data_IF_034036564861
#
_entry.id   IF_034036564861
#
_cell.length_a   1.000
_cell.length_b   1.000
_cell.length_c   1.000
_cell.angle_alpha   90.00
_cell.angle_beta   90.00
_cell.angle_gamma   90.00
#
_symmetry.space_group_name_H-M   'P 1'
#
loop_
_entity.id
_entity.type
_entity.pdbx_description
1 polymer ?
#
# COMPACT_ATOMS: atom_id res chain seq x y z
N UNK A 1 20.28 1.21 1.22
CA UNK A 1 19.77 2.03 1.62
C UNK A 1 17.67 1.77 1.12
N UNK A 2 17.12 1.22 1.93
CA UNK A 2 15.58 0.90 2.33
C UNK A 2 15.01 2.60 2.19
N UNK A 3 13.97 3.08 1.22
CA UNK A 3 12.84 3.74 1.07
C UNK A 3 12.66 4.22 2.68
N UNK A 4 12.08 5.27 2.90
CA UNK A 4 11.94 6.03 3.95
C UNK A 4 10.11 5.13 4.13
N UNK A 5 10.22 4.94 5.36
CA UNK A 5 8.38 4.76 5.77
C UNK A 5 8.33 6.05 6.66
N UNK A 6 7.24 6.91 7.04
CA UNK A 6 6.79 7.91 7.37
C UNK A 6 6.63 8.03 8.98
N UNK A 7 6.38 6.48 9.07
CA UNK A 7 5.90 6.34 10.78
C UNK A 7 7.50 5.43 11.11
N UNK A 8 7.86 4.78 10.16
CA UNK A 8 8.66 3.81 10.98
C UNK A 8 10.26 3.60 10.37
N UNK A 9 10.76 4.77 9.42
CA UNK A 9 11.81 4.96 8.83
C UNK A 9 11.90 4.27 7.94
N UNK A 10 13.52 4.14 7.96
CA UNK A 10 14.37 3.27 7.08
C UNK A 10 15.05 1.80 7.26
N UNK A 11 14.63 1.73 8.47
CA UNK A 11 16.00 0.91 9.29
C UNK A 11 14.96 -0.53 9.86
N UNK A 12 14.62 -1.80 9.83
CA UNK A 12 14.50 -2.65 10.67
C UNK A 12 14.08 -2.07 11.57
N UNK A 13 12.81 -2.70 12.42
CA UNK A 13 12.35 -2.48 13.79
C UNK A 13 12.72 -3.68 14.82
N UNK A 14 13.88 -3.76 15.36
CA UNK A 14 14.00 -4.83 16.58
C UNK A 14 13.02 -5.27 17.62
N UNK A 15 12.83 -6.22 17.91
CA UNK A 15 11.86 -6.49 18.91
C UNK A 15 12.43 -7.52 20.25
N UNK A 16 11.84 -7.62 20.89
CA UNK A 16 12.23 -8.68 22.29
C UNK A 16 11.75 -9.87 22.08
N UNK A 17 10.59 -10.01 21.03
CA UNK A 17 10.62 -11.48 20.96
C UNK A 17 11.27 -12.77 19.56
N UNK A 18 11.74 -13.74 20.92
CA UNK A 18 12.81 -14.40 20.42
C UNK A 18 12.35 -15.97 20.14
N UNK A 19 11.93 -16.08 18.49
CA UNK A 19 11.58 -17.22 17.82
C UNK A 19 12.41 -18.01 16.62
N UNK A 20 11.95 -19.37 16.74
CA UNK A 20 13.89 -20.21 16.09
C UNK A 20 13.28 -19.46 14.07
N UNK A 21 14.11 -20.00 13.24
CA UNK A 21 14.06 -19.31 12.02
C UNK A 21 13.02 -20.08 11.34
N UNK A 22 12.49 -21.51 11.84
CA UNK A 22 11.66 -22.43 11.43
C UNK A 22 9.94 -21.93 12.01
N UNK A 23 9.74 -21.35 13.00
CA UNK A 23 8.91 -21.23 13.34
C UNK A 23 8.42 -19.77 12.73
N UNK A 24 9.97 -19.06 12.22
CA UNK A 24 9.24 -17.89 11.33
C UNK A 24 8.75 -18.53 10.19
N UNK A 25 9.66 -19.18 9.45
CA UNK A 25 9.01 -19.90 8.07
C UNK A 25 7.98 -20.54 7.91
N UNK A 26 7.28 -21.02 8.96
CA UNK A 26 6.16 -21.87 9.52
C UNK A 26 4.93 -21.28 9.13
N UNK A 27 5.65 -19.65 9.80
CA UNK A 27 3.70 -18.67 10.20
C UNK A 27 3.14 -18.27 8.68
N UNK A 28 4.03 -18.09 7.62
CA UNK A 28 3.21 -17.50 6.56
C UNK A 28 3.85 -18.50 5.28
N UNK A 29 3.14 -18.71 4.09
CA UNK A 29 3.74 -19.97 3.09
C UNK A 29 4.65 -19.01 2.23
N UNK A 30 4.49 -17.55 2.20
CA UNK A 30 5.80 -16.98 1.54
C UNK A 30 6.89 -16.56 2.01
N UNK A 31 7.33 -17.34 3.51
CA UNK A 31 8.16 -16.29 4.26
C UNK A 31 9.58 -17.22 3.78
N UNK A 32 9.46 -17.80 4.23
CA UNK A 32 10.75 -19.11 3.59
C UNK A 32 11.52 -18.84 2.40
N UNK A 33 10.34 -17.73 1.17
CA UNK A 33 11.51 -17.47 -0.07
C UNK A 33 11.45 -16.03 0.33
N UNK A 34 11.66 -15.21 0.87
CA UNK A 34 11.46 -13.48 1.22
C UNK A 34 12.86 -13.63 2.42
N UNK A 35 13.25 -12.44 1.98
CA UNK A 35 14.20 -11.46 2.81
C UNK A 35 13.94 -10.92 4.02
N UNK A 36 13.72 -11.62 4.77
CA UNK A 36 13.01 -10.68 6.17
C UNK A 36 14.32 -10.68 7.59
N UNK A 37 14.06 -10.22 8.20
CA UNK A 37 14.50 -9.82 9.50
C UNK A 37 13.98 -10.31 10.71
N UNK A 38 15.12 -11.20 11.23
CA UNK A 38 14.37 -12.27 12.45
C UNK A 38 14.17 -12.19 13.46
N UNK A 39 15.10 -10.77 13.76
CA UNK A 39 15.18 -10.20 15.16
C UNK A 39 13.66 -9.09 15.16
N UNK A 40 12.67 -8.93 14.46
CA UNK A 40 11.52 -8.04 14.04
C UNK A 40 10.02 -8.52 14.88
N UNK A 41 10.43 -9.48 15.35
CA UNK A 41 8.82 -10.52 15.35
C UNK A 41 8.07 -10.14 16.04
N UNK A 42 6.78 -10.04 15.63
CA UNK A 42 5.75 -9.21 16.78
C UNK A 42 4.60 -10.33 16.39
N UNK A 43 4.14 -11.31 17.50
CA UNK A 43 3.10 -12.54 17.35
C UNK A 43 1.70 -11.50 16.84
N UNK A 44 1.09 -12.40 15.82
CA UNK A 44 -0.36 -12.49 15.54
C UNK A 44 -1.60 -12.53 16.50
N UNK A 45 -2.37 -11.34 16.26
CA UNK A 45 -3.60 -11.88 16.96
C UNK A 45 -4.83 -12.74 15.63
N UNK A 46 -4.67 -13.91 15.56
CA UNK A 46 -4.91 -14.51 14.69
C UNK A 46 -6.91 -14.81 14.51
N UNK A 47 -7.45 -13.94 15.43
CA UNK A 47 -9.03 -13.96 15.29
C UNK A 47 -9.11 -12.35 14.89
N UNK A 48 -8.49 -11.49 14.76
CA UNK A 48 -8.56 -10.40 14.39
C UNK A 48 -8.24 -10.67 12.65
N UNK A 49 -7.50 -11.23 11.81
CA UNK A 49 -7.29 -11.46 10.38
C UNK A 49 -8.36 -12.21 9.78
N UNK A 50 -8.21 -12.05 8.30
CA UNK A 50 -9.19 -11.84 7.50
C UNK A 50 -8.83 -13.52 6.64
N UNK A 51 -9.02 -14.33 6.70
CA UNK A 51 -8.58 -15.73 6.11
C UNK A 51 -9.20 -16.75 5.96
N UNK A 52 -9.10 -17.49 5.08
CA UNK A 52 -9.82 -18.77 4.78
C UNK A 52 -9.55 -20.05 4.93
N UNK A 53 -7.79 -20.00 4.77
CA UNK A 53 -6.95 -21.31 4.79
C UNK A 53 -6.34 -21.06 6.41
N UNK A 54 -5.01 -20.50 6.04
CA UNK A 54 -4.42 -20.40 7.37
C UNK A 54 -3.91 -19.22 7.76
N UNK A 55 -4.27 -18.71 9.01
CA UNK A 55 -3.54 -17.23 9.26
C UNK A 55 -2.33 -17.14 9.46
N UNK A 56 -1.40 -15.88 9.33
CA UNK A 56 -0.04 -15.49 10.07
C UNK A 56 -0.04 -15.95 11.44
N UNK A 57 1.08 -16.74 11.98
CA UNK A 57 1.03 -16.73 13.37
C UNK A 57 1.47 -16.08 13.83
N UNK A 58 2.85 -14.67 13.12
CA UNK A 58 3.63 -13.67 13.50
C UNK A 58 3.85 -12.81 12.29
N UNK A 59 4.31 -12.26 12.57
CA UNK A 59 4.80 -10.81 11.29
C UNK A 59 6.33 -10.50 11.58
N UNK A 60 7.09 -10.96 10.54
CA UNK A 60 8.70 -9.98 10.35
C UNK A 60 8.94 -8.73 9.69
N UNK A 61 9.65 -7.82 9.87
CA UNK A 61 9.91 -7.09 8.73
C UNK A 61 10.74 -7.81 7.23
N UNK A 62 9.88 -7.23 6.13
CA UNK A 62 10.28 -8.13 4.91
C UNK A 62 10.52 -7.46 4.17
N UNK A 63 12.16 -7.20 3.53
CA UNK A 63 12.11 -6.72 2.10
C UNK A 63 10.78 -6.78 1.01
N UNK A 64 10.49 -6.14 0.31
CA UNK A 64 10.22 -6.01 -0.73
C UNK A 64 10.77 -4.69 -1.83
N UNK A 65 10.50 -5.25 -3.34
CA UNK A 65 10.75 -4.18 -4.29
C UNK A 65 9.03 -3.42 -4.49
N UNK A 66 9.49 -2.60 -4.89
CA UNK A 66 8.21 -1.34 -5.08
C UNK A 66 8.41 -1.70 -6.90
N UNK A 67 7.17 -2.19 -7.46
CA UNK A 67 6.54 -2.26 -8.55
C UNK A 67 6.51 -0.99 -9.47
N UNK A 68 6.66 0.25 -8.72
CA UNK A 68 6.48 1.09 -9.43
C UNK A 68 7.90 1.96 -9.73
N UNK A 69 8.27 2.25 -8.67
CA UNK A 69 9.79 2.75 -8.69
C UNK A 69 10.98 2.22 -8.46
N UNK A 70 10.69 0.74 -8.62
CA UNK A 70 11.80 -0.41 -8.50
C UNK A 70 12.84 -0.21 -7.11
N UNK A 71 12.51 0.65 -6.17
CA UNK A 71 13.32 0.81 -4.95
C UNK A 71 12.85 0.05 -3.89
N UNK A 72 14.15 -0.45 -2.94
CA UNK A 72 13.90 -1.47 -2.38
C UNK A 72 13.39 -0.77 -0.79
N UNK A 73 12.26 -1.35 -0.33
CA UNK A 73 11.61 -0.46 1.05
C UNK A 73 11.29 -2.06 1.78
N UNK A 74 10.93 -1.17 3.36
CA UNK A 74 10.79 -2.37 4.55
C UNK A 74 9.35 -2.39 4.41
N UNK A 75 8.45 -3.57 4.17
CA UNK A 75 7.09 -3.94 4.63
C UNK A 75 6.81 -4.17 6.20
N UNK A 76 6.96 -3.37 7.11
CA UNK A 76 7.27 -3.92 8.57
C UNK A 76 6.35 -4.45 9.33
N UNK A 77 6.68 -5.31 10.02
CA UNK A 77 5.60 -6.06 11.05
C UNK A 77 5.06 -5.45 11.45
N UNK A 78 5.21 -4.18 12.00
CA UNK A 78 4.19 -3.06 12.62
C UNK A 78 3.12 -2.74 11.89
N UNK A 79 3.60 -2.55 10.16
CA UNK A 79 2.80 -2.47 9.22
C UNK A 79 1.31 -3.20 8.99
N UNK A 80 2.52 -5.04 8.89
CA UNK A 80 1.48 -6.20 8.73
C UNK A 80 0.44 -6.22 9.55
N UNK A 81 1.15 -6.11 10.79
CA UNK A 81 -0.08 -5.91 11.98
C UNK A 81 -1.31 -5.44 11.78
N UNK A 82 -1.36 -4.06 11.19
CA UNK A 82 -2.53 -2.95 11.56
C UNK A 82 -2.79 -3.40 10.04
N UNK A 83 -2.36 -3.81 9.22
CA UNK A 83 -2.96 -4.40 7.26
C UNK A 83 -4.25 -5.27 7.93
N UNK A 84 -3.83 -6.72 8.37
CA UNK A 84 -4.55 -7.92 8.60
C UNK A 84 -5.14 -7.23 9.81
N UNK A 85 -4.97 -6.89 11.01
CA UNK A 85 -5.68 -6.89 12.32
C UNK A 85 -6.69 -5.81 12.57
N UNK A 86 -6.87 -4.56 11.64
CA UNK A 86 -7.61 -3.53 12.15
C UNK A 86 -7.59 -3.18 10.47
N UNK A 87 -7.18 -3.44 9.70
CA UNK A 87 -7.46 -2.56 8.35
C UNK A 87 -8.65 -3.92 7.38
N UNK A 88 -8.48 -5.03 7.98
CA UNK A 88 -9.22 -6.60 7.44
C UNK A 88 -9.00 -6.74 5.64
N UNK A 89 -7.24 -6.72 5.87
CA UNK A 89 -6.92 -7.22 4.53
C UNK A 89 -6.84 -8.65 4.70
N UNK A 90 -6.99 -9.04 3.33
CA UNK A 90 -6.93 -10.73 3.34
C UNK A 90 -5.39 -11.12 3.48
N UNK A 91 -5.11 -12.03 4.43
CA UNK A 91 -3.78 -12.28 5.11
C UNK A 91 -3.21 -12.64 3.43
N UNK A 92 -3.42 -13.21 2.70
CA UNK A 92 -2.19 -13.24 1.53
C UNK A 92 -2.06 -12.16 0.70
N UNK A 93 -2.66 -11.02 1.06
CA UNK A 93 -2.30 -9.60 0.30
C UNK A 93 -1.35 -9.35 0.65
N UNK A 94 -0.29 -8.67 0.30
CA UNK A 94 0.96 -8.38 0.17
C UNK A 94 1.40 -7.03 -0.41
N UNK A 95 2.35 -6.46 0.28
CA UNK A 95 2.74 -4.95 -0.32
C UNK A 95 3.91 -4.96 -1.51
N UNK A 96 3.36 -4.20 -2.53
CA UNK A 96 3.85 -4.32 -3.57
C UNK A 96 4.47 -3.10 -4.17
N UNK A 97 4.17 -1.77 -3.51
CA UNK A 97 4.18 -0.98 -3.83
C UNK A 97 4.87 -0.17 -2.72
N UNK A 98 6.22 0.56 -2.20
CA UNK A 98 6.51 1.51 -1.28
C UNK A 98 5.25 2.46 -0.74
N UNK A 99 5.39 3.16 0.51
CA UNK A 99 4.64 3.87 0.96
C UNK A 99 4.46 5.42 -0.16
N UNK A 100 5.45 6.27 -0.37
CA UNK A 100 4.92 7.14 -1.08
C UNK A 100 4.42 7.11 -3.04
N UNK A 101 4.54 5.10 -3.46
CA UNK A 101 3.86 5.55 -4.50
C UNK A 101 2.31 4.82 -3.93
N UNK A 102 2.24 4.38 -2.91
CA UNK A 102 0.83 4.22 -2.86
C UNK A 102 0.02 5.20 -1.97
N UNK A 103 0.47 6.09 -1.19
CA UNK A 103 0.20 7.47 -1.40
C UNK A 103 -0.17 8.40 -2.59
N UNK A 104 0.58 8.44 -3.59
CA UNK A 104 0.65 8.89 -5.14
C UNK A 104 -0.83 8.22 -5.93
N UNK A 105 -0.56 6.64 -5.69
CA UNK A 105 -1.52 6.28 -6.65
C UNK A 105 -3.08 6.64 -5.65
N UNK A 106 -3.09 6.49 -4.79
CA UNK A 106 -4.55 6.74 -3.54
C UNK A 106 -4.70 8.48 -4.07
N UNK A 107 -3.86 9.70 -4.24
CA UNK A 107 -4.37 10.91 -4.95
C UNK A 107 -4.84 10.72 -5.98
N UNK A 108 -4.10 9.78 -7.02
CA UNK A 108 -4.64 10.01 -8.44
C UNK A 108 -5.96 9.53 -8.37
N UNK A 109 -6.11 8.06 -7.94
CA UNK A 109 -7.87 7.70 -7.42
C UNK A 109 -8.30 8.91 -7.09
N UNK A 110 -8.39 9.67 -5.90
CA UNK A 110 -9.43 10.33 -5.68
C UNK A 110 -9.55 11.97 -6.61
N UNK A 111 -8.49 12.04 -7.76
CA UNK A 111 -8.78 13.03 -8.59
C UNK A 111 -9.34 12.55 -9.51
N UNK A 112 -9.42 10.95 -9.76
CA UNK A 112 -10.17 10.44 -10.67
C UNK A 112 -11.58 10.96 -10.97
N UNK A 113 -11.93 9.92 -9.58
CA UNK A 113 -13.26 9.94 -8.63
C UNK A 113 -13.81 11.28 -8.29
N UNK A 114 -12.90 12.40 -8.14
CA UNK A 114 -13.89 13.59 -8.26
C UNK A 114 -13.75 13.83 -9.79
N UNK A 115 -12.90 14.57 -10.42
CA UNK A 115 -13.43 14.06 -12.04
C UNK A 115 -14.41 13.68 -12.67
N UNK A 116 -14.77 12.28 -12.72
CA UNK A 116 -15.63 11.02 -13.26
C UNK A 116 -17.07 12.00 -12.47
N UNK A 117 -16.66 11.97 -11.15
CA UNK A 117 -18.55 12.22 -10.89
C UNK A 117 -18.73 14.06 -11.41
N UNK A 118 -17.65 14.48 -11.23
CA UNK A 118 -18.19 15.83 -11.97
C UNK A 118 -18.61 15.78 -13.61
N UNK A 119 -17.72 14.92 -14.31
CA UNK A 119 -17.99 14.54 -15.93
C UNK A 119 -19.45 14.10 -15.96
N UNK A 120 -19.87 13.59 -14.77
CA UNK A 120 -21.21 12.63 -15.31
C UNK A 120 -22.83 13.42 -14.80
N UNK A 121 -22.04 14.78 -13.79
CA UNK A 121 -23.78 15.74 -13.88
C UNK A 121 -24.03 16.03 -14.75
N UNK A 122 -25.04 16.18 -15.52
CA UNK A 122 -25.90 16.54 -16.23
C UNK A 122 -25.79 18.15 -16.30
N UNK A 123 -26.52 19.37 -15.33
CA UNK A 123 -26.31 20.40 -15.11
C UNK A 123 -25.08 21.14 -13.80
N UNK A 124 -23.79 21.15 -14.74
CA UNK A 124 -23.23 21.65 -13.65
C UNK A 124 -22.99 23.14 -14.13
N UNK A 125 -22.70 23.50 -12.29
CA UNK A 125 -22.46 25.24 -12.61
C UNK A 125 -21.25 25.68 -13.04
N UNK A 126 -20.73 26.80 -13.16
CA UNK A 126 -19.80 27.72 -13.35
C UNK A 126 -18.50 27.01 -12.94
N UNK A 127 -18.74 26.85 -11.91
CA UNK A 127 -17.67 26.78 -10.61
C UNK A 127 -17.29 25.25 -10.82
N UNK A 128 -17.77 24.11 -11.14
CA UNK A 128 -17.84 22.44 -11.22
C UNK A 128 -17.06 22.83 -12.53
N UNK A 129 -18.01 23.29 -13.95
CA UNK A 129 -17.12 23.52 -15.15
C UNK A 129 -15.60 23.83 -14.71
N UNK A 130 -15.10 24.80 -14.44
CA UNK A 130 -13.86 24.80 -13.79
C UNK A 130 -13.25 24.28 -13.63
N UNK A 131 -13.52 23.60 -11.91
CA UNK A 131 -13.12 22.38 -11.27
C UNK A 131 -12.92 21.37 -11.94
N UNK A 132 -13.63 20.62 -13.03
CA UNK A 132 -13.80 19.83 -14.00
C UNK A 132 -12.55 19.86 -15.07
N UNK A 133 -12.41 21.44 -15.40
CA UNK A 133 -11.31 21.50 -16.48
C UNK A 133 -9.99 21.32 -16.07
N UNK A 134 -9.98 21.88 -13.99
CA UNK A 134 -8.78 21.93 -13.78
C UNK A 134 -8.18 20.20 -13.13
N UNK A 135 -8.90 19.53 -13.19
CA UNK A 135 -9.07 18.36 -12.85
C UNK A 135 -8.60 17.31 -13.91
N UNK A 136 -8.86 17.34 -15.22
CA UNK A 136 -8.27 17.26 -16.56
C UNK A 136 -7.51 17.60 -16.99
N UNK A 137 -6.86 18.93 -16.71
CA UNK A 137 -5.43 19.29 -16.69
C UNK A 137 -4.58 18.44 -15.66
N UNK A 138 -4.86 18.43 -14.69
CA UNK A 138 -3.76 17.67 -13.73
C UNK A 138 -3.94 16.41 -14.00
N UNK A 139 -5.04 15.83 -13.83
CA UNK A 139 -4.74 14.62 -14.83
C UNK A 139 -4.33 13.77 -15.99
N UNK A 140 -4.07 14.83 -16.69
CA UNK A 140 -3.23 14.81 -18.19
C UNK A 140 -1.80 15.21 -18.38
N UNK A 141 -1.51 15.97 -17.51
CA UNK A 141 0.08 16.04 -16.73
C UNK A 141 0.64 15.12 -16.54
N UNK A 142 -0.38 14.29 -15.63
CA UNK A 142 0.16 13.13 -14.69
C UNK A 142 0.19 12.14 -15.60
N UNK A 143 -0.05 11.96 -16.72
CA UNK A 143 -0.03 11.12 -17.99
C UNK A 143 -1.48 9.93 -17.40
N UNK A 144 -2.22 10.20 -17.23
CA UNK A 144 -3.51 9.72 -16.54
C UNK A 144 -4.74 9.56 -17.55
N UNK A 145 -4.82 10.92 -17.85
CA UNK A 145 -5.73 10.96 -19.36
C UNK A 145 -4.70 11.20 -20.79
N UNK A 146 -4.96 10.52 -21.54
CA UNK A 146 -4.32 10.63 -23.00
C UNK A 146 -4.91 11.77 -23.79
N UNK A 147 -6.01 11.92 -23.92
CA UNK A 147 -6.70 12.25 -25.18
C UNK A 147 -6.57 13.83 -24.32
N UNK A 148 -6.06 14.84 -25.09
CA UNK A 148 -5.93 16.34 -24.83
C UNK A 148 -7.33 16.85 -25.19
N UNK A 149 -8.59 16.14 -25.56
CA UNK A 149 -10.14 17.23 -25.95
C UNK A 149 -10.65 17.50 -24.68
N UNK A 150 -10.52 15.69 -23.54
CA UNK A 150 -11.05 16.26 -22.74
C UNK A 150 -10.43 17.46 -21.73
N UNK A 151 -9.51 18.16 -22.10
CA UNK A 151 -9.01 19.15 -20.94
C UNK A 151 -9.33 20.25 -21.85
N UNK A 152 -10.13 20.21 -22.97
CA UNK A 152 -10.43 21.44 -23.72
C UNK A 152 -11.66 21.93 -23.50
N UNK A 153 -12.32 20.78 -23.80
CA UNK A 153 -13.93 20.32 -22.89
C UNK A 153 -14.54 21.28 -21.92
#
# INVERSE_FOLDING_TARGET
MYLNHPRYGNKSITTNTSVTIEAIENAHWRYSRLKYFPNTVILADIKKQNYAIDPRALYVDIEEKCESCSKAFIFFAQEQQYWFEVLDFWVDSHCTRCFECRKHARYILTLRKRYDMLTSLANKTSSEKTQRKELANTLYCLGIIKNINKVKD
#
